data_IF_148444199221
#
_entry.id   IF_148444199221
#
_cell.length_a   1.000
_cell.length_b   1.000
_cell.length_c   1.000
_cell.angle_alpha   90.00
_cell.angle_beta   90.00
_cell.angle_gamma   90.00
#
_symmetry.space_group_name_H-M   'P 1'
#
loop_
_entity.id
_entity.type
_entity.pdbx_description
1 polymer ?
#
# COMPACT_ATOMS: atom_id res chain seq x y z
N UNK A 1 -8.38 -1.69 -12.41
CA UNK A 1 -7.80 -0.95 -12.79
C UNK A 1 -8.60 0.11 -11.39
N UNK A 2 -7.48 0.68 -10.25
CA UNK A 2 -8.18 1.32 -9.27
C UNK A 2 -6.93 1.99 -9.23
N UNK A 3 -7.51 3.57 -8.95
CA UNK A 3 -6.70 4.52 -8.29
C UNK A 3 -7.06 4.67 -6.93
N UNK A 4 -6.04 4.92 -6.42
CA UNK A 4 -5.79 5.04 -4.78
C UNK A 4 -5.46 6.80 -4.67
N UNK A 5 -6.77 7.64 -3.98
CA UNK A 5 -6.98 9.20 -3.69
C UNK A 5 -5.59 9.03 -2.64
N UNK A 6 -5.32 8.45 -1.45
CA UNK A 6 -4.64 9.10 -0.37
C UNK A 6 -4.36 7.46 0.24
N UNK A 7 -3.41 6.75 0.98
CA UNK A 7 -3.43 5.92 2.22
C UNK A 7 -3.05 6.52 3.44
N UNK A 8 -3.94 6.93 4.92
CA UNK A 8 -3.75 7.31 5.50
C UNK A 8 -3.91 5.92 6.75
N UNK A 9 -3.19 6.39 8.16
CA UNK A 9 -2.81 5.36 9.12
C UNK A 9 -4.07 6.39 10.36
N UNK A 10 -4.60 5.78 11.12
CA UNK A 10 -5.89 6.43 11.74
C UNK A 10 -5.63 5.14 13.14
N UNK A 11 -6.78 5.94 14.12
CA UNK A 11 -6.47 4.43 15.65
C UNK A 11 -7.92 4.08 15.26
N UNK A 12 -8.23 3.13 15.87
CA UNK A 12 -9.19 2.19 16.06
C UNK A 12 -10.47 2.83 16.47
N UNK A 13 -10.03 3.69 17.82
CA UNK A 13 -11.26 4.04 18.10
C UNK A 13 -11.99 5.28 17.54
N UNK A 14 -11.23 6.21 16.32
CA UNK A 14 -11.50 7.33 15.45
C UNK A 14 -12.15 6.53 14.36
N UNK A 15 -11.65 5.30 14.14
CA UNK A 15 -12.26 4.70 12.82
C UNK A 15 -14.02 3.86 13.50
N UNK A 16 -13.87 3.49 14.50
CA UNK A 16 -15.35 3.24 14.91
C UNK A 16 -16.51 4.29 15.22
N UNK A 17 -15.92 5.92 15.49
CA UNK A 17 -16.81 6.37 15.77
C UNK A 17 -16.89 7.81 14.66
N UNK A 18 -16.53 6.99 13.24
CA UNK A 18 -16.71 8.15 12.14
C UNK A 18 -18.25 7.37 11.71
N UNK A 19 -18.92 9.15 11.70
CA UNK A 19 -20.18 9.24 10.92
C UNK A 19 -20.20 9.82 9.53
N UNK A 20 -21.45 10.33 8.86
CA UNK A 20 -21.66 10.59 7.78
C UNK A 20 -21.48 12.13 7.96
N UNK A 21 -20.45 12.72 7.53
CA UNK A 21 -20.62 14.62 7.68
C UNK A 21 -19.00 14.61 8.26
N UNK A 22 -18.12 13.60 8.76
CA UNK A 22 -16.45 13.51 8.93
C UNK A 22 -15.70 14.25 7.75
N UNK A 23 -14.30 14.58 8.25
CA UNK A 23 -14.03 14.97 7.23
C UNK A 23 -12.65 14.55 7.29
N UNK A 24 -12.08 13.39 7.03
CA UNK A 24 -10.81 12.78 7.16
C UNK A 24 -9.61 13.61 6.17
N UNK A 25 -8.70 14.11 7.44
CA UNK A 25 -7.73 15.08 6.53
C UNK A 25 -6.97 13.56 6.79
N UNK A 26 -6.22 13.76 4.71
CA UNK A 26 -4.89 12.78 4.38
C UNK A 26 -3.60 13.47 4.53
N UNK A 27 -2.68 12.92 4.65
CA UNK A 27 -1.69 13.72 4.28
C UNK A 27 -0.69 13.39 2.79
N UNK A 28 -1.94 12.85 1.27
CA UNK A 28 -1.20 13.37 0.17
C UNK A 28 -1.70 14.73 0.07
N UNK A 29 -0.66 15.46 -0.79
CA UNK A 29 -1.04 16.73 -1.17
C UNK A 29 -1.55 16.34 -2.56
N UNK A 30 -2.40 17.40 -2.86
CA UNK A 30 -3.50 17.93 -3.87
C UNK A 30 -2.51 17.98 -5.23
N UNK A 31 -1.15 18.32 -5.31
CA UNK A 31 -0.86 18.37 -6.62
C UNK A 31 0.49 17.34 -6.99
N UNK A 32 0.80 16.13 -5.86
CA UNK A 32 1.15 15.31 -6.12
C UNK A 32 0.60 13.88 -6.37
N UNK A 33 1.02 13.41 -7.85
CA UNK A 33 0.58 12.41 -8.47
C UNK A 33 0.03 11.10 -7.58
N UNK A 34 -1.25 10.70 -8.07
CA UNK A 34 -1.90 9.41 -7.13
C UNK A 34 -1.27 7.95 -8.05
N UNK A 35 -1.04 7.18 -7.04
CA UNK A 35 -0.68 5.75 -7.41
C UNK A 35 -1.90 4.80 -8.12
N UNK A 36 -1.24 4.29 -9.14
CA UNK A 36 -2.67 3.59 -10.19
C UNK A 36 -2.13 2.11 -9.96
N UNK A 37 -3.12 1.11 -9.16
CA UNK A 37 -2.68 -0.22 -8.76
C UNK A 37 -3.87 -1.21 -10.19
N UNK A 38 -3.27 -1.97 -11.02
CA UNK A 38 -3.58 -2.91 -11.79
C UNK A 38 -3.68 -4.48 -10.98
N UNK A 39 -4.79 -4.77 -10.62
CA UNK A 39 -4.38 -5.89 -10.25
C UNK A 39 -4.01 -5.88 -8.78
N UNK A 40 -4.28 -5.20 -8.04
CA UNK A 40 -3.24 -4.98 -7.21
C UNK A 40 -1.61 -4.86 -6.85
N UNK A 41 -1.06 -4.71 -8.23
CA UNK A 41 0.16 -3.88 -8.25
C UNK A 41 0.24 -2.76 -8.82
N UNK A 42 1.32 -2.09 -8.33
CA UNK A 42 1.56 -0.59 -8.76
C UNK A 42 1.66 -0.46 -9.57
N UNK A 43 1.60 0.81 -10.99
CA UNK A 43 1.93 0.20 -11.91
C UNK A 43 2.42 1.58 -12.70
N UNK A 44 1.40 2.69 -12.64
CA UNK A 44 1.58 4.26 -12.93
C UNK A 44 1.05 5.32 -11.33
N UNK A 45 2.24 6.23 -12.24
CA UNK A 45 1.76 7.45 -11.40
C UNK A 45 0.67 8.31 -12.51
N UNK A 46 -0.33 8.84 -11.93
CA UNK A 46 -1.37 9.86 -12.35
C UNK A 46 -1.64 10.93 -11.86
N UNK A 47 -1.97 12.09 -12.32
CA UNK A 47 -2.49 13.20 -11.63
C UNK A 47 -3.98 13.15 -11.98
N UNK A 48 -4.59 13.61 -10.60
CA UNK A 48 -6.35 13.90 -10.79
C UNK A 48 -6.58 14.92 -11.74
N UNK A 49 -7.56 14.46 -12.63
CA UNK A 49 -8.43 15.57 -13.35
C UNK A 49 -9.74 15.42 -13.22
N UNK A 50 -10.44 16.06 -14.76
CA UNK A 50 -11.69 16.08 -14.77
C UNK A 50 -11.80 16.01 -16.15
N UNK A 51 -12.42 15.44 -17.49
CA UNK A 51 -13.02 15.34 -18.84
C UNK A 51 -14.65 15.00 -18.35
N UNK A 52 -15.12 15.85 -18.73
CA UNK A 52 -16.37 16.20 -19.63
C UNK A 52 -17.85 15.87 -18.30
N UNK A 53 -16.77 16.80 -16.94
CA UNK A 53 -17.61 16.64 -15.78
C UNK A 53 -17.77 15.45 -15.03
N UNK A 54 -16.61 14.39 -15.81
CA UNK A 54 -16.45 13.19 -15.18
C UNK A 54 -14.73 12.87 -14.28
N UNK A 55 -14.36 12.51 -13.10
CA UNK A 55 -13.42 12.28 -12.32
C UNK A 55 -12.61 11.28 -13.34
N UNK A 56 -11.42 11.91 -13.78
CA UNK A 56 -10.42 11.34 -15.06
C UNK A 56 -8.76 11.56 -14.15
N UNK A 57 -8.31 10.78 -14.93
CA UNK A 57 -6.88 10.65 -14.06
C UNK A 57 -5.93 10.81 -15.30
N UNK A 58 -5.02 11.29 -15.31
CA UNK A 58 -3.99 10.97 -16.69
C UNK A 58 -2.45 10.86 -15.71
N UNK A 59 -1.97 9.29 -16.37
CA UNK A 59 -0.89 9.17 -16.18
C UNK A 59 0.49 9.73 -16.90
N UNK A 60 1.22 10.19 -15.83
CA UNK A 60 2.04 11.05 -16.33
C UNK A 60 3.75 10.08 -16.20
N UNK A 61 3.61 8.73 -15.35
CA UNK A 61 4.68 8.24 -15.41
C UNK A 61 4.18 6.46 -15.16
N UNK A 62 5.18 6.01 -15.86
CA UNK A 62 4.77 4.12 -15.87
C UNK A 62 6.02 4.03 -15.04
N UNK A 63 5.60 3.06 -13.71
CA UNK A 63 6.66 2.54 -12.74
C UNK A 63 7.39 1.48 -13.50
N UNK A 64 8.70 1.58 -13.21
CA UNK A 64 9.20 -0.06 -13.73
C UNK A 64 8.31 -1.19 -12.62
N UNK A 65 8.39 -2.56 -13.37
CA UNK A 65 7.74 -3.27 -13.04
C UNK A 65 8.80 -3.73 -11.34
N UNK A 66 7.99 -3.62 -10.90
CA UNK A 66 9.11 -3.95 -9.08
C UNK A 66 8.71 -5.62 -10.26
N UNK A 67 9.93 -6.46 -9.81
CA UNK A 67 9.91 -7.75 -9.87
C UNK A 67 10.04 -7.76 -8.51
N UNK A 68 9.84 -8.80 -7.97
CA UNK A 68 9.43 -8.86 -6.00
C UNK A 68 10.99 -9.33 -6.29
N UNK A 69 12.00 -8.75 -5.86
CA UNK A 69 13.44 -9.07 -5.22
C UNK A 69 13.41 -8.17 -4.20
N UNK A 70 12.65 -8.78 -3.27
CA UNK A 70 13.28 -8.53 -1.86
C UNK A 70 14.16 -10.48 -1.78
N UNK A 71 15.30 -10.48 -1.07
CA UNK A 71 16.11 -12.12 -0.39
C UNK A 71 15.17 -12.47 -0.08
N UNK A 72 14.65 -13.71 -0.48
CA UNK A 72 14.49 -15.22 -0.15
C UNK A 72 15.54 -15.33 1.38
N UNK A 73 15.00 -14.52 2.48
CA UNK A 73 15.81 -14.98 3.48
C UNK A 73 14.89 -16.17 3.93
N UNK A 74 15.89 -17.45 3.82
CA UNK A 74 15.86 -19.01 3.70
C UNK A 74 15.31 -18.94 5.18
N UNK A 75 14.45 -19.30 5.29
CA UNK A 75 13.66 -19.87 6.73
C UNK A 75 15.18 -20.27 7.45
N UNK A 76 15.15 -20.19 8.87
CA UNK A 76 16.34 -20.25 9.57
C UNK A 76 15.90 -21.89 9.47
N UNK A 77 17.28 -23.00 9.48
CA UNK A 77 17.13 -24.04 9.37
C UNK A 77 16.59 -24.78 10.39
N UNK A 78 16.11 -25.97 10.18
CA UNK A 78 15.62 -26.61 11.48
C UNK A 78 16.81 -26.60 12.74
N UNK A 79 16.12 -25.94 13.84
CA UNK A 79 16.94 -25.81 14.97
C UNK A 79 16.86 -27.25 15.42
N UNK A 80 18.50 -27.82 15.30
CA UNK A 80 19.04 -29.14 15.72
C UNK A 80 18.91 -28.96 17.77
N UNK A 81 17.84 -29.69 17.62
CA UNK A 81 18.18 -29.16 19.85
C UNK A 81 19.26 -29.78 19.88
N UNK A 82 20.00 -29.01 20.71
CA UNK A 82 21.13 -29.11 21.36
C UNK A 82 20.75 -30.62 22.03
N UNK A 83 21.79 -31.50 22.22
CA UNK A 83 21.58 -32.71 22.82
C UNK A 83 21.14 -32.33 24.42
N UNK A 84 19.80 -33.23 25.10
CA UNK A 84 19.61 -33.07 25.85
C UNK A 84 20.71 -34.09 26.45
N UNK A 85 21.64 -33.92 27.53
CA UNK A 85 22.20 -34.73 28.18
C UNK A 85 21.15 -35.64 29.15
N UNK A 86 21.48 -36.23 28.21
CA UNK A 86 20.58 -37.90 29.28
C UNK A 86 21.44 -38.20 29.68
N UNK A 87 20.65 -38.22 31.40
CA UNK A 87 20.59 -39.39 32.22
C UNK A 87 22.28 -38.82 32.83
N UNK A 88 22.09 -39.25 34.47
CA UNK A 88 22.29 -39.85 35.55
C UNK A 88 23.98 -39.32 36.02
#
# INVERSE_FOLDING_TARGET
MVAELAETEMKTDELRDLRVGDVLQTDQDIGQPLTVRLDGVPRFLANLGKVDDRKAIEIVEVLPRQEANGPHAEPPGPIEPSPVDRDA
#
